data_IF_217518235459
#
_entry.id   IF_217518235459
#
_cell.length_a   1.000
_cell.length_b   1.000
_cell.length_c   1.000
_cell.angle_alpha   90.00
_cell.angle_beta   90.00
_cell.angle_gamma   90.00
#
_symmetry.space_group_name_H-M   'P 1'
#
loop_
_entity.id
_entity.type
_entity.pdbx_description
1 polymer ?
#
# COMPACT_ATOMS: atom_id res chain seq x y z
N UNK A 1 -30.45 -12.30 1.05
CA UNK A 1 -29.33 -11.98 2.12
C UNK A 1 -28.35 -11.94 1.93
N UNK A 2 -27.96 -11.19 2.39
CA UNK A 2 -26.66 -10.24 2.31
C UNK A 2 -25.25 -11.34 2.52
N UNK A 3 -24.34 -11.17 2.41
CA UNK A 3 -23.00 -11.48 3.08
C UNK A 3 -22.78 -10.66 3.91
N UNK A 4 -22.96 -11.35 5.07
CA UNK A 4 -23.18 -10.57 6.47
C UNK A 4 -21.59 -10.39 6.78
N UNK A 5 -20.23 -11.08 6.02
CA UNK A 5 -18.61 -10.63 6.04
C UNK A 5 -18.34 -9.16 5.72
N UNK A 6 -18.94 -9.09 4.64
CA UNK A 6 -18.91 -7.91 3.99
C UNK A 6 -19.07 -6.57 4.81
N UNK A 7 -20.12 -7.06 5.87
CA UNK A 7 -21.11 -5.78 6.42
C UNK A 7 -20.53 -6.10 7.95
N UNK A 8 -19.49 -6.83 8.58
CA UNK A 8 -19.88 -7.20 10.15
C UNK A 8 -18.74 -6.78 10.73
N UNK A 9 -17.15 -6.45 10.14
CA UNK A 9 -16.21 -5.74 10.31
C UNK A 9 -16.59 -4.29 10.46
N UNK A 10 -16.55 -3.55 12.26
CA UNK A 10 -15.81 -2.51 12.45
C UNK A 10 -14.67 -2.27 13.46
N UNK A 11 -13.40 -1.46 12.99
CA UNK A 11 -11.96 -1.69 13.72
C UNK A 11 -12.20 -0.35 14.31
N UNK A 12 -11.92 -0.27 15.27
CA UNK A 12 -11.07 1.14 16.06
C UNK A 12 -9.81 0.81 16.26
N UNK A 13 -9.07 0.19 15.83
CA UNK A 13 -7.81 -0.13 15.66
C UNK A 13 -6.60 0.79 15.07
N UNK A 14 -5.89 1.49 15.83
CA UNK A 14 -4.72 1.79 15.84
C UNK A 14 -3.59 1.55 14.13
N UNK A 15 -3.68 2.05 13.25
CA UNK A 15 -3.16 1.62 12.20
C UNK A 15 -1.71 1.75 12.52
N UNK A 16 -1.30 2.27 13.31
CA UNK A 16 0.28 2.83 13.21
C UNK A 16 0.51 1.41 14.63
N UNK A 17 -0.16 0.95 15.03
CA UNK A 17 0.31 -0.12 16.04
C UNK A 17 -0.82 -1.30 15.88
N UNK A 18 -0.73 -1.38 15.20
CA UNK A 18 -1.02 -2.65 14.09
C UNK A 18 0.09 -3.73 14.14
N UNK A 19 -0.19 -4.96 14.46
CA UNK A 19 0.72 -6.15 14.29
C UNK A 19 0.65 -6.75 13.00
N UNK A 20 2.17 -6.54 12.26
CA UNK A 20 1.45 -6.77 11.14
C UNK A 20 2.58 -7.97 10.32
N UNK A 21 2.02 -9.19 9.89
CA UNK A 21 2.56 -10.60 9.51
C UNK A 21 3.13 -10.17 8.24
N UNK A 22 4.23 -11.35 8.51
CA UNK A 22 5.48 -11.29 7.45
C UNK A 22 4.90 -11.44 5.87
N UNK A 23 4.84 -10.59 5.41
CA UNK A 23 4.14 -10.78 3.62
C UNK A 23 5.41 -11.38 2.70
N UNK A 24 6.47 -11.67 3.05
CA UNK A 24 7.88 -12.30 2.28
C UNK A 24 8.06 -10.48 1.73
N UNK A 25 9.49 -11.07 0.51
CA UNK A 25 10.08 -10.19 -0.70
C UNK A 25 8.88 -9.61 -0.98
N UNK A 26 9.00 -8.57 -1.41
CA UNK A 26 7.96 -7.56 -2.76
C UNK A 26 8.27 -8.12 -4.14
N UNK A 27 7.62 -8.54 -4.60
CA UNK A 27 7.45 -9.41 -5.99
C UNK A 27 8.26 -7.80 -7.11
N UNK A 28 7.36 -6.64 -7.21
CA UNK A 28 8.02 -5.65 -7.58
C UNK A 28 9.26 -5.44 -8.01
N UNK A 29 9.81 -5.45 -6.07
CA UNK A 29 11.37 -5.03 -6.55
C UNK A 29 12.46 -4.91 -7.62
N UNK A 30 12.99 -3.69 -8.22
CA UNK A 30 13.42 -3.99 -9.23
C UNK A 30 15.15 -3.64 -8.88
N UNK A 31 15.57 -4.04 -7.39
CA UNK A 31 17.02 -3.85 -6.75
C UNK A 31 16.72 -4.90 -5.94
N UNK A 32 17.75 -4.94 -4.31
CA UNK A 32 17.82 -5.55 -3.55
C UNK A 32 16.46 -6.12 -3.07
N UNK A 33 16.10 -7.14 -2.94
CA UNK A 33 15.10 -7.63 -1.88
C UNK A 33 14.18 -6.66 -0.96
N UNK A 34 13.15 -6.46 -0.96
CA UNK A 34 12.48 -5.47 -0.26
C UNK A 34 11.46 -6.71 0.64
N UNK A 35 11.57 -6.32 2.26
CA UNK A 35 10.47 -6.83 2.71
C UNK A 35 9.24 -6.32 2.81
N UNK A 36 8.18 -7.15 3.29
CA UNK A 36 6.88 -6.49 3.04
C UNK A 36 6.52 -6.99 4.34
N UNK A 37 5.50 -6.50 4.92
CA UNK A 37 4.28 -6.73 6.04
C UNK A 37 3.36 -6.36 6.20
N UNK A 38 1.95 -6.53 6.62
CA UNK A 38 0.67 -6.29 6.50
C UNK A 38 -0.20 -7.09 7.43
N UNK A 39 -1.27 -6.34 7.44
CA UNK A 39 -2.20 -6.74 7.96
C UNK A 39 -3.89 -6.66 7.15
N UNK A 40 -4.62 -7.79 6.55
CA UNK A 40 -5.62 -6.90 6.11
C UNK A 40 -6.74 -7.14 6.85
N UNK A 41 -7.44 -5.91 7.02
CA UNK A 41 -8.50 -5.08 7.90
C UNK A 41 -9.28 -5.69 7.75
N UNK A 42 -9.94 -5.34 6.14
CA UNK A 42 -11.13 -5.69 5.58
C UNK A 42 -11.15 -6.35 4.43
N UNK A 43 -11.92 -7.31 3.67
CA UNK A 43 -12.02 -8.34 2.07
C UNK A 43 -12.98 -8.46 1.81
N UNK A 44 -13.27 -7.79 0.31
CA UNK A 44 -14.96 -8.66 -0.30
C UNK A 44 -14.41 -8.08 -1.81
N UNK A 45 -14.12 -9.46 -2.35
CA UNK A 45 -14.07 -9.66 -3.41
C UNK A 45 -12.61 -8.93 -3.82
N UNK A 46 -12.78 -7.83 -4.61
CA UNK A 46 -11.64 -7.06 -5.29
C UNK A 46 -11.02 -5.75 -4.21
N UNK A 47 -12.19 -5.59 -3.20
CA UNK A 47 -11.98 -4.98 -2.43
C UNK A 47 -11.10 -5.09 -1.39
N UNK A 48 -9.97 -3.95 -0.65
CA UNK A 48 -9.15 -4.82 0.13
C UNK A 48 -9.18 -3.61 0.98
N UNK A 49 -9.37 -3.74 2.85
CA UNK A 49 -8.54 -2.24 3.47
C UNK A 49 -7.55 -2.80 4.25
N UNK A 50 -6.43 -2.46 4.58
CA UNK A 50 -5.48 -2.77 5.20
C UNK A 50 -4.67 -2.02 5.45
N UNK A 51 -3.10 -2.32 6.60
CA UNK A 51 -1.93 -1.76 6.48
C UNK A 51 -0.66 -2.54 5.69
N UNK A 52 -0.15 -2.09 5.72
CA UNK A 52 1.33 -2.21 4.47
C UNK A 52 2.43 -1.46 4.94
N UNK A 53 3.66 -2.17 5.06
CA UNK A 53 5.17 -2.04 5.17
C UNK A 53 5.71 -2.34 4.47
N UNK A 54 6.85 -1.79 4.14
CA UNK A 54 7.60 -1.86 2.87
C UNK A 54 9.09 -1.17 3.09
N UNK A 55 10.23 -2.34 3.34
CA UNK A 55 11.83 -1.61 3.73
C UNK A 55 11.99 -1.10 2.25
N UNK A 56 13.36 -0.03 2.56
CA UNK A 56 13.40 0.76 1.31
C UNK A 56 13.76 0.13 -0.10
N UNK A 57 14.16 0.60 -1.25
CA UNK A 57 14.13 0.01 -2.21
C UNK A 57 13.43 0.50 -3.27
N UNK A 58 13.82 0.67 -4.70
CA UNK A 58 12.74 0.59 -6.17
C UNK A 58 11.92 -0.63 -6.43
N UNK A 59 11.04 -0.38 -6.96
CA UNK A 59 9.47 -1.34 -7.38
C UNK A 59 9.47 -0.67 -8.59
N UNK A 60 8.53 -1.31 -9.40
CA UNK A 60 7.68 -0.80 -10.73
C UNK A 60 6.30 -1.46 -10.15
N UNK A 61 5.67 -0.94 -10.91
CA UNK A 61 3.92 -1.28 -10.69
C UNK A 61 3.14 -1.22 -11.75
N UNK A 62 2.42 -2.33 -11.93
CA UNK A 62 0.97 -2.12 -12.82
C UNK A 62 0.12 -2.36 -12.37
N UNK A 63 -0.96 -1.30 -11.88
CA UNK A 63 -1.97 -1.61 -10.61
C UNK A 63 -3.23 -2.00 -11.56
N UNK A 64 -3.66 -2.86 -11.11
CA UNK A 64 -4.79 -3.87 -11.47
C UNK A 64 -5.93 -3.47 -10.93
N UNK A 65 -5.83 -2.88 -9.89
CA UNK A 65 -6.60 -2.16 -8.98
C UNK A 65 -7.35 -0.77 -8.62
N UNK A 66 -7.98 0.43 -8.74
CA UNK A 66 -7.74 1.24 -8.22
C UNK A 66 -7.25 1.46 -6.57
N UNK A 67 -6.49 2.00 -6.52
CA UNK A 67 -5.38 2.20 -4.53
C UNK A 67 -5.61 3.47 -4.08
N UNK A 68 -5.86 3.50 -3.49
CA UNK A 68 -6.02 4.98 -2.18
C UNK A 68 -4.47 4.63 -1.26
N UNK A 69 -4.24 5.88 -0.80
CA UNK A 69 -3.29 5.42 0.61
C UNK A 69 -3.28 6.76 1.30
N UNK A 70 -3.12 6.51 2.55
CA UNK A 70 -2.43 7.41 3.73
C UNK A 70 -1.20 6.31 4.30
N UNK A 71 -0.29 7.83 3.78
CA UNK A 71 1.31 7.11 4.16
C UNK A 71 0.85 7.50 6.02
N UNK A 72 1.35 6.69 6.60
CA UNK A 72 1.70 7.15 7.77
C UNK A 72 3.19 7.23 8.26
N UNK A 73 3.75 6.58 7.98
CA UNK A 73 5.49 6.43 8.21
C UNK A 73 6.15 6.38 6.82
N UNK A 74 7.07 7.14 7.20
CA UNK A 74 8.59 6.56 6.54
C UNK A 74 8.02 7.85 5.18
N UNK A 75 9.11 7.72 3.85
CA UNK A 75 9.02 8.87 3.08
C UNK A 75 9.47 7.56 1.54
N UNK A 76 8.64 8.41 0.97
CA UNK A 76 8.61 7.63 -0.88
C UNK A 76 8.75 8.59 -1.54
N UNK A 77 9.14 8.27 -3.15
CA UNK A 77 9.59 9.04 -4.55
C UNK A 77 7.95 8.12 -5.56
N UNK A 78 7.48 9.04 -6.30
CA UNK A 78 6.41 7.84 -6.81
C UNK A 78 7.11 8.85 -8.15
N UNK A 79 7.04 7.78 -9.18
CA UNK A 79 7.31 8.19 -10.36
C UNK A 79 6.50 7.84 -11.80
N UNK A 80 5.52 8.25 -12.16
CA UNK A 80 4.11 7.47 -13.04
C UNK A 80 5.40 7.73 -14.34
N UNK A 81 5.09 6.63 -15.29
CA UNK A 81 5.40 6.73 -16.37
C UNK A 81 5.05 7.96 -17.05
N UNK A 82 6.23 8.08 -18.02
CA UNK A 82 6.34 9.60 -18.52
C UNK A 82 5.87 10.79 -18.24
N UNK A 83 5.58 10.74 -16.36
CA UNK A 83 5.49 12.16 -15.56
C UNK A 83 6.32 12.04 -15.05
N UNK A 84 6.43 13.48 -13.68
CA UNK A 84 7.39 13.84 -12.93
C UNK A 84 7.63 12.78 -11.61
N UNK A 85 8.16 13.01 -10.87
CA UNK A 85 8.75 12.31 -9.84
C UNK A 85 8.04 13.12 -8.63
N UNK A 86 7.58 12.65 -7.61
CA UNK A 86 6.35 13.50 -6.41
C UNK A 86 6.85 13.05 -5.23
N UNK A 87 7.90 13.18 -4.51
CA UNK A 87 8.05 13.21 -3.11
C UNK A 87 6.45 12.80 -1.95
N UNK A 88 6.55 11.80 -1.37
CA UNK A 88 5.20 11.83 -0.31
C UNK A 88 5.40 10.95 1.01
N UNK A 89 5.20 11.24 1.79
CA UNK A 89 5.48 11.33 3.56
C UNK A 89 4.26 11.15 4.46
N UNK A 90 4.48 11.09 5.37
CA UNK A 90 3.45 10.81 6.55
C UNK A 90 2.93 12.11 6.24
N UNK A 91 1.09 11.97 6.32
CA UNK A 91 0.07 12.32 6.11
C UNK A 91 -0.60 12.99 4.87
N UNK A 92 0.43 12.41 4.00
CA UNK A 92 -0.11 12.70 2.48
C UNK A 92 -0.93 11.65 2.18
N UNK A 93 -2.07 11.28 1.08
CA UNK A 93 -2.37 10.38 0.17
C UNK A 93 -2.42 10.99 -1.16
N UNK A 94 -2.65 9.72 -1.78
CA UNK A 94 -2.58 9.43 -3.45
C UNK A 94 -3.46 8.47 -3.51
N UNK A 95 -3.78 8.37 -5.07
CA UNK A 95 -4.88 7.68 -5.59
C UNK A 95 -4.10 7.13 -6.98
N UNK A 96 -3.72 6.21 -6.84
CA UNK A 96 -3.53 5.00 -8.37
C UNK A 96 -4.56 4.42 -9.02
N UNK A 97 -4.94 5.18 -10.20
CA UNK A 97 -6.08 4.24 -10.84
C UNK A 97 -5.54 3.24 -11.10
N UNK A 98 -6.95 2.43 -11.50
CA UNK A 98 -6.64 0.69 -11.99
C UNK A 98 -5.85 1.36 -13.68
N UNK A 99 -4.67 0.65 -13.73
CA UNK A 99 -3.76 1.05 -14.81
C UNK A 99 -2.71 1.50 -14.94
N UNK A 100 -2.73 2.23 -13.67
CA UNK A 100 -1.55 3.39 -12.90
C UNK A 100 0.01 2.49 -13.33
N UNK A 101 0.94 2.82 -14.17
CA UNK A 101 2.33 2.55 -13.97
C UNK A 101 3.43 3.93 -13.62
N UNK A 102 3.74 3.05 -13.35
CA UNK A 102 5.34 4.18 -12.59
C UNK A 102 6.42 3.18 -11.49
N UNK A 103 7.24 3.54 -11.01
CA UNK A 103 7.73 2.96 -10.09
C UNK A 103 7.51 3.97 -8.62
N UNK A 104 7.93 3.46 -7.63
CA UNK A 104 8.12 3.78 -6.40
C UNK A 104 9.56 3.75 -5.76
N UNK A 105 10.11 4.72 -5.50
CA UNK A 105 11.81 4.32 -4.81
C UNK A 105 11.21 4.79 -3.29
N UNK A 106 10.96 3.88 -2.28
CA UNK A 106 10.96 3.44 -0.48
C UNK A 106 12.81 4.18 -0.31
N UNK A 107 12.43 5.30 0.53
CA UNK A 107 13.68 6.02 0.96
C UNK A 107 13.74 5.37 2.21
N UNK A 108 12.72 5.74 3.31
CA UNK A 108 12.66 4.77 4.54
C UNK A 108 11.36 4.22 4.96
N UNK A 109 11.71 2.91 5.69
CA UNK A 109 10.86 2.01 5.53
C UNK A 109 9.19 2.63 5.67
N UNK A 110 8.30 2.35 4.52
CA UNK A 110 6.85 3.04 4.52
C UNK A 110 6.33 2.09 4.96
N UNK A 111 4.81 2.74 5.84
CA UNK A 111 3.84 2.00 6.27
C UNK A 111 2.61 3.16 6.06
N UNK A 112 1.49 2.41 5.39
CA UNK A 112 0.48 3.12 4.66
C UNK A 112 -0.75 2.13 5.11
N UNK A 113 -1.78 3.22 5.16
CA UNK A 113 -3.49 2.49 4.95
C UNK A 113 -3.69 2.46 3.92
N UNK A 114 -3.91 0.99 3.01
CA UNK A 114 -4.70 1.54 1.62
C UNK A 114 -5.88 0.67 1.50
N UNK A 115 -6.63 1.15 0.50
CA UNK A 115 -7.73 0.39 0.30
C UNK A 115 -7.82 0.32 -1.62
N UNK A 116 -7.48 -0.86 -1.54
CA UNK A 116 -8.31 -1.44 -2.94
C UNK A 116 -9.68 -1.50 -3.38
N UNK A 117 -9.73 -0.47 -4.70
CA UNK A 117 -11.19 -1.23 -4.64
C UNK A 117 -11.50 -1.11 -6.22
#
# INVERSE_FOLDING_TARGET
>A
MTDTTAATPFLAAAAMAADLEDWGPLAEATGEPMQTTGSTLWADGDQEVGVWECTPGPSYWTLETNEAVYILSGRMTVTPDGGPPQDIGPGDTAVFPRGWQGSWQIHETIRKLYVLF
#
